data_IF_087964517197
#
_entry.id   IF_087964517197
#
_cell.length_a   1.000
_cell.length_b   1.000
_cell.length_c   1.000
_cell.angle_alpha   90.00
_cell.angle_beta   90.00
_cell.angle_gamma   90.00
#
_symmetry.space_group_name_H-M   'P 1'
#
loop_
_entity.id
_entity.type
_entity.pdbx_description
1 polymer ?
#
# COMPACT_ATOMS: atom_id res chain seq x y z
N UNK A 1 -6.61 7.10 -9.15
CA UNK A 1 -7.56 6.62 -8.13
C UNK A 1 -7.07 6.86 -6.61
N UNK A 2 -7.95 7.14 -5.69
CA UNK A 2 -8.22 7.03 -4.55
C UNK A 2 -8.36 5.26 -3.66
N UNK A 3 -7.62 4.88 -2.99
CA UNK A 3 -7.96 3.50 -1.55
C UNK A 3 -7.36 4.21 -0.54
N UNK A 4 -7.57 3.15 0.36
CA UNK A 4 -7.03 3.05 1.20
C UNK A 4 -6.57 1.94 2.30
N UNK A 5 -5.51 1.54 2.84
CA UNK A 5 -5.34 0.46 3.35
C UNK A 5 -4.97 0.37 4.52
N UNK A 6 -5.60 -0.55 4.91
CA UNK A 6 -4.82 -0.84 6.73
C UNK A 6 -3.94 -0.13 7.36
N UNK A 7 -4.13 0.16 8.42
CA UNK A 7 -2.66 0.98 9.50
C UNK A 7 -2.13 -0.46 10.69
N UNK A 8 -1.88 -1.12 9.25
CA UNK A 8 -0.68 -2.39 9.40
C UNK A 8 0.00 -2.85 8.78
N UNK A 9 0.93 -2.36 8.68
CA UNK A 9 2.42 -3.17 7.72
C UNK A 9 2.82 -4.34 8.26
N UNK A 10 2.80 -5.57 7.52
CA UNK A 10 3.19 -6.55 7.32
C UNK A 10 4.39 -6.76 7.48
N UNK A 11 5.16 -7.13 8.30
CA UNK A 11 7.36 -6.87 7.74
C UNK A 11 7.73 -8.13 7.11
N UNK A 12 7.81 -8.46 6.34
CA UNK A 12 8.25 -10.20 5.41
C UNK A 12 9.77 -10.08 5.21
N UNK A 13 10.41 -8.97 6.19
CA UNK A 13 11.81 -9.48 6.66
C UNK A 13 13.07 -8.55 5.11
N UNK A 14 13.36 -9.50 4.41
CA UNK A 14 14.23 -9.14 3.42
C UNK A 14 13.55 -9.28 2.51
N UNK A 15 11.80 -9.71 2.28
CA UNK A 15 11.02 -9.80 1.19
C UNK A 15 10.44 -8.62 0.83
N UNK A 16 11.04 -7.88 1.85
CA UNK A 16 10.28 -6.08 1.88
C UNK A 16 8.79 -6.30 3.36
N UNK A 17 7.70 -5.18 2.40
CA UNK A 17 6.56 -5.43 3.64
C UNK A 17 5.11 -5.68 2.56
N UNK A 18 4.11 -6.05 3.34
CA UNK A 18 3.05 -6.05 2.50
C UNK A 18 2.07 -5.42 3.14
N UNK A 19 1.23 -4.46 2.46
CA UNK A 19 -0.25 -3.51 2.89
C UNK A 19 -0.81 -4.26 2.38
N UNK A 20 -2.13 -4.18 3.62
CA UNK A 20 -3.47 -4.70 2.92
C UNK A 20 -4.79 -3.66 2.93
N UNK A 21 -5.52 -3.74 1.38
CA UNK A 21 -6.24 -2.49 1.18
C UNK A 21 -7.70 -2.94 2.11
N UNK A 22 -7.71 -1.71 2.46
CA UNK A 22 -9.08 -2.04 3.48
C UNK A 22 -10.71 -1.57 2.80
N UNK A 23 -10.49 -0.53 1.81
CA UNK A 23 -10.93 0.11 1.52
C UNK A 23 -11.13 1.01 -0.16
N UNK A 24 -11.73 0.67 -1.60
CA UNK A 24 -11.63 1.08 -2.60
C UNK A 24 -11.26 0.12 -3.67
N UNK A 25 -12.12 0.37 -5.36
CA UNK A 25 -11.93 -0.35 -6.07
C UNK A 25 -10.37 -0.87 -6.64
N UNK A 26 -10.23 -2.33 -5.76
CA UNK A 26 -8.82 -2.90 -6.32
C UNK A 26 -8.32 -3.05 -7.80
N UNK A 27 -9.63 -3.67 -8.57
CA UNK A 27 -9.74 -3.46 -9.96
C UNK A 27 -8.97 -3.26 -11.20
N UNK A 28 -8.18 -1.98 -10.43
CA UNK A 28 -7.36 -1.06 -11.29
C UNK A 28 -5.93 -1.56 -10.64
N UNK A 29 -5.57 -2.15 -9.69
CA UNK A 29 -4.27 -2.17 -9.08
C UNK A 29 -3.80 -3.76 -9.17
N UNK A 30 -2.14 -3.28 -10.14
CA UNK A 30 -1.87 -4.18 -10.99
C UNK A 30 -0.40 -4.33 -10.16
N UNK A 31 0.46 -5.49 -10.56
CA UNK A 31 1.77 -6.03 -11.10
C UNK A 31 2.44 -5.08 -11.47
N UNK A 32 3.48 -3.83 -10.89
CA UNK A 32 4.43 -2.51 -11.10
C UNK A 32 3.82 -1.84 -10.80
N UNK A 33 2.43 -1.50 -10.34
CA UNK A 33 1.64 0.04 -10.59
C UNK A 33 2.10 0.53 -9.56
N UNK A 34 1.80 1.92 -9.65
CA UNK A 34 2.70 2.99 -8.88
C UNK A 34 1.59 3.67 -8.09
N UNK A 35 1.91 3.72 -6.15
CA UNK A 35 0.86 3.92 -5.29
C UNK A 35 1.48 5.61 -4.77
N UNK A 36 1.41 6.58 -4.80
CA UNK A 36 1.45 7.57 -3.33
C UNK A 36 1.14 7.47 -2.70
N UNK A 37 1.77 7.48 -0.79
CA UNK A 37 1.27 8.04 -0.02
C UNK A 37 0.36 9.73 0.24
N UNK A 38 0.03 9.43 1.27
CA UNK A 38 -0.29 10.74 2.18
C UNK A 38 0.52 12.01 2.34
N UNK A 39 2.02 11.51 2.55
CA UNK A 39 3.08 12.25 2.77
C UNK A 39 3.05 12.61 1.25
N UNK A 40 3.25 12.00 -0.42
CA UNK A 40 3.39 12.66 -1.54
C UNK A 40 4.65 11.22 -2.06
N UNK A 41 5.19 10.89 -1.13
CA UNK A 41 5.77 9.25 -1.25
C UNK A 41 5.35 8.46 -2.43
N UNK A 42 5.96 7.73 -3.43
CA UNK A 42 5.79 7.36 -4.55
C UNK A 42 6.46 5.48 -4.16
N UNK A 43 5.41 4.39 -4.14
CA UNK A 43 6.05 3.37 -4.03
C UNK A 43 5.89 2.60 -5.62
N UNK A 44 6.51 1.84 -5.56
CA UNK A 44 6.04 0.37 -6.77
C UNK A 44 5.57 -0.49 -5.86
N UNK A 45 4.44 -0.96 -6.45
CA UNK A 45 3.62 -2.31 -6.27
C UNK A 45 4.72 -3.21 -6.85
N UNK A 46 5.44 -4.14 -6.24
CA UNK A 46 5.76 -5.36 -6.87
C UNK A 46 5.17 -6.56 -7.36
N UNK A 47 3.92 -6.83 -6.26
CA UNK A 47 2.81 -7.95 -6.61
C UNK A 47 1.48 -7.51 -6.06
N UNK A 48 0.40 -8.06 -6.67
CA UNK A 48 -0.41 -7.57 -6.05
C UNK A 48 -1.56 -9.32 -5.75
N UNK A 49 -1.85 -9.93 -4.58
CA UNK A 49 -2.57 -10.82 -4.54
C UNK A 49 -3.68 -10.53 -3.09
N UNK A 50 -4.43 -11.75 -3.68
CA UNK A 50 -6.30 -11.50 -2.83
C UNK A 50 -5.90 -12.95 -1.95
N UNK A 51 -5.96 -12.38 -0.70
CA UNK A 51 -5.96 -13.51 0.52
C UNK A 51 -7.50 -13.28 1.56
N UNK A 52 -7.99 -14.29 1.74
CA UNK A 52 -9.55 -14.17 2.55
C UNK A 52 -10.39 -13.08 2.03
N UNK A 53 -10.28 -12.36 0.30
CA UNK A 53 -11.00 -11.32 0.02
C UNK A 53 -10.94 -10.21 -0.23
N UNK A 54 -9.35 -9.97 0.41
CA UNK A 54 -8.72 -8.76 0.96
C UNK A 54 -7.56 -8.71 -0.15
N UNK A 55 -7.05 -7.23 -0.80
CA UNK A 55 -6.26 -6.90 -1.68
C UNK A 55 -4.92 -6.86 -1.06
N UNK A 56 -3.73 -7.67 -1.04
CA UNK A 56 -2.41 -7.57 -0.76
C UNK A 56 -1.70 -7.22 -1.53
N UNK A 57 -0.93 -5.71 -1.09
CA UNK A 57 0.11 -5.26 -1.66
C UNK A 57 1.48 -5.61 -1.05
N UNK A 58 2.57 -6.25 -1.83
CA UNK A 58 3.74 -6.14 -1.85
C UNK A 58 4.69 -5.37 -2.36
N UNK A 59 5.35 -4.88 -1.36
CA UNK A 59 6.32 -3.78 -1.40
C UNK A 59 7.94 -4.09 -0.96
N UNK A 60 8.69 -4.43 -2.23
CA UNK A 60 9.73 -4.88 -2.02
C UNK A 60 10.94 -4.06 -1.35
N UNK A 61 10.88 -3.17 -1.60
CA UNK A 61 11.79 -1.61 -1.03
C UNK A 61 11.23 -1.03 0.08
N UNK A 62 10.19 -1.35 0.29
CA UNK A 62 9.43 -0.79 1.39
C UNK A 62 9.90 -1.05 2.74
N UNK A 63 10.25 0.23 3.40
CA UNK A 63 10.56 0.35 4.89
C UNK A 63 9.58 0.42 6.23
N UNK A 64 9.93 -0.50 6.82
CA UNK A 64 8.60 -0.80 7.36
C UNK A 64 8.53 0.36 8.84
N UNK A 65 9.48 0.61 9.49
CA UNK A 65 9.59 1.85 10.11
C UNK A 65 9.36 3.31 9.67
N UNK A 66 9.30 3.82 8.40
CA UNK A 66 8.71 4.58 7.14
C UNK A 66 7.19 4.53 7.72
N UNK A 67 6.32 3.20 7.11
CA UNK A 67 5.03 2.83 7.29
C UNK A 67 4.30 2.66 8.57
N UNK A 68 5.14 2.70 9.19
CA UNK A 68 4.47 2.66 11.08
C UNK A 68 4.27 4.07 11.33
N UNK A 69 5.18 4.59 11.03
CA UNK A 69 5.20 6.35 10.83
C UNK A 69 4.51 6.97 10.37
N UNK A 70 4.14 6.15 9.01
CA UNK A 70 3.12 7.02 8.26
C UNK A 70 1.64 6.79 9.11
N UNK A 71 1.35 5.70 9.34
CA UNK A 71 -0.09 5.16 9.90
C UNK A 71 -0.43 5.78 11.02
N UNK A 72 0.80 5.99 12.22
CA UNK A 72 0.91 6.65 13.69
C UNK A 72 0.55 7.96 13.88
N UNK A 73 0.75 8.77 12.18
CA UNK A 73 -0.14 9.91 11.97
C UNK A 73 -1.87 9.94 11.94
N UNK A 74 -2.10 9.23 11.76
CA UNK A 74 -3.33 8.74 11.04
C UNK A 74 -4.58 8.51 12.19
N UNK A 75 -5.53 9.20 12.75
CA UNK A 75 -6.52 8.95 13.68
C UNK A 75 -7.51 7.96 13.01
N UNK A 76 -7.61 7.83 11.94
CA UNK A 76 -8.26 6.62 11.28
C UNK A 76 -7.67 5.61 11.17
N UNK A 77 -8.49 4.37 11.16
CA UNK A 77 -8.57 2.55 11.49
C UNK A 77 -8.14 2.81 9.27
N UNK A 78 -7.13 3.26 9.01
CA UNK A 78 -7.03 3.24 7.28
C UNK A 78 -6.40 4.43 6.55
N UNK A 79 -5.30 4.29 6.08
CA UNK A 79 -4.32 5.45 5.11
C UNK A 79 -4.85 5.63 3.92
N UNK A 80 -4.95 6.47 3.92
CA UNK A 80 -4.99 7.40 1.93
C UNK A 80 -3.92 7.02 1.34
N UNK A 81 -4.44 5.78 0.11
CA UNK A 81 -3.25 6.37 -0.95
C UNK A 81 -3.97 6.57 -1.56
N UNK A 82 -3.42 7.02 -3.40
CA UNK A 82 -3.45 7.20 -4.25
C UNK A 82 -3.08 6.49 -5.47
N UNK A 83 -3.03 5.72 -6.63
CA UNK A 83 -2.73 5.03 -7.50
C UNK A 83 -2.46 6.02 -8.78
N UNK A 84 -1.58 5.92 -9.05
CA UNK A 84 -0.91 6.79 -10.05
C UNK A 84 -1.06 6.04 -11.46
N UNK A 85 -1.32 6.87 -12.66
CA UNK A 85 -1.34 6.74 -14.12
C UNK A 85 -0.27 5.43 -14.54
N UNK A 86 -0.27 5.16 -15.41
CA UNK A 86 0.96 4.12 -16.07
C UNK A 86 1.88 5.59 -16.84
N UNK A 87 3.30 6.09 -16.21
CA UNK A 87 3.44 7.09 -16.89
C UNK A 87 3.61 8.66 -16.32
N UNK A 88 3.91 8.26 -15.27
CA UNK A 88 3.51 9.66 -14.43
C UNK A 88 5.13 9.96 -14.04
#
# INVERSE_FOLDING_TARGET
>A
MEFRVMDEAVDLGALGLALVVNEGECDAICNGCRIRDIRGTVHTVQSVSEQEGLTVLYLRNGDVAYFERLFRDIFVDATLFTLLPEGA
#
